data_IF_601302268705
#
_entry.id   IF_601302268705
#
_cell.length_a   1.000
_cell.length_b   1.000
_cell.length_c   1.000
_cell.angle_alpha   90.00
_cell.angle_beta   90.00
_cell.angle_gamma   90.00
#
_symmetry.space_group_name_H-M   'P 1'
#
loop_
_entity.id
_entity.type
_entity.pdbx_description
1 polymer ?
#
# COMPACT_ATOMS: atom_id res chain seq x y z
N UNK A 1 -25.41 29.40 -38.88
CA UNK A 1 -24.63 28.50 -39.59
C UNK A 1 -23.87 27.58 -38.33
N UNK A 2 -23.68 26.25 -38.27
CA UNK A 2 -22.95 25.56 -37.18
C UNK A 2 -21.67 25.26 -37.45
N UNK A 3 -20.90 25.60 -37.06
CA UNK A 3 -19.55 25.48 -37.10
C UNK A 3 -19.15 23.75 -36.79
N UNK A 4 -19.31 22.97 -38.07
CA UNK A 4 -18.57 21.82 -38.28
C UNK A 4 -17.17 21.03 -38.24
N UNK A 5 -16.45 21.00 -36.57
CA UNK A 5 -15.16 20.80 -36.72
C UNK A 5 -14.96 19.38 -37.14
N UNK A 6 -14.37 19.05 -38.14
CA UNK A 6 -14.17 17.78 -38.32
C UNK A 6 -12.74 16.97 -38.39
N UNK A 7 -12.82 16.23 -37.48
CA UNK A 7 -11.35 15.91 -36.31
C UNK A 7 -10.93 14.05 -37.13
N UNK A 8 -9.30 14.17 -38.27
CA UNK A 8 -9.51 13.07 -38.10
C UNK A 8 -8.14 12.40 -37.35
N UNK A 9 -8.81 11.37 -37.10
CA UNK A 9 -7.46 10.21 -36.16
C UNK A 9 -6.93 9.42 -36.60
N UNK A 10 -5.40 9.30 -36.79
CA UNK A 10 -4.47 8.98 -37.73
C UNK A 10 -3.93 7.41 -36.50
N UNK A 11 -4.43 7.39 -35.46
CA UNK A 11 -3.70 6.54 -34.56
C UNK A 11 -4.58 6.25 -33.44
N UNK A 12 -4.92 4.77 -33.06
CA UNK A 12 -6.02 4.83 -31.84
C UNK A 12 -5.29 4.09 -30.73
N UNK A 13 -4.63 4.62 -29.57
CA UNK A 13 -4.01 4.10 -28.41
C UNK A 13 -4.67 4.22 -27.22
N UNK A 14 -5.26 3.24 -26.30
CA UNK A 14 -5.95 3.63 -25.03
C UNK A 14 -5.78 4.56 -23.97
N UNK A 15 -6.07 6.11 -24.70
CA UNK A 15 -6.04 7.01 -23.39
C UNK A 15 -7.28 8.13 -23.60
N UNK A 16 -8.01 8.16 -22.61
CA UNK A 16 -9.10 8.74 -22.62
C UNK A 16 -8.68 9.95 -22.50
N UNK A 17 -9.67 10.92 -23.67
CA UNK A 17 -9.83 12.28 -24.19
C UNK A 17 -10.91 12.98 -24.21
N UNK A 18 -11.30 14.11 -23.68
CA UNK A 18 -12.77 14.29 -23.23
C UNK A 18 -12.40 15.97 -24.17
N UNK A 19 -13.25 16.34 -25.69
CA UNK A 19 -13.47 17.23 -26.01
C UNK A 19 -14.85 18.33 -26.29
N UNK A 20 -15.16 18.59 -26.26
CA UNK A 20 -16.54 19.59 -26.27
C UNK A 20 -17.37 18.87 -26.25
N UNK A 21 -17.49 17.68 -25.60
CA UNK A 21 -18.43 16.73 -24.47
C UNK A 21 -18.77 15.56 -25.66
N UNK A 22 -17.64 15.31 -26.24
CA UNK A 22 -17.57 13.68 -26.85
C UNK A 22 -16.45 13.56 -26.17
N UNK A 23 -16.62 12.38 -25.77
CA UNK A 23 -15.29 11.29 -25.32
C UNK A 23 -14.84 10.49 -26.30
N UNK A 24 -13.18 10.79 -26.42
CA UNK A 24 -12.15 10.06 -27.39
C UNK A 24 -11.67 8.97 -26.86
N UNK A 25 -11.47 7.94 -27.12
CA UNK A 25 -10.87 6.67 -26.70
C UNK A 25 -9.13 6.49 -27.46
N UNK A 26 -8.27 7.74 -27.02
CA UNK A 26 -7.14 8.47 -28.26
C UNK A 26 -6.16 8.65 -27.63
N UNK A 27 -4.48 9.20 -27.96
CA UNK A 27 -3.82 10.29 -27.92
C UNK A 27 -4.22 10.91 -29.11
N UNK A 28 -4.97 12.17 -28.59
CA UNK A 28 -4.49 13.14 -29.87
C UNK A 28 -3.26 14.20 -30.03
N UNK A 29 -2.72 13.79 -31.32
CA UNK A 29 -1.19 14.11 -31.14
C UNK A 29 -1.22 15.18 -31.88
N UNK A 30 -1.66 15.72 -33.42
CA UNK A 30 -2.24 16.75 -33.91
C UNK A 30 -3.57 16.79 -34.09
N UNK A 31 -4.21 18.06 -34.38
CA UNK A 31 -5.62 18.76 -34.90
C UNK A 31 -5.59 19.65 -35.69
N UNK A 32 -6.12 19.87 -36.53
CA UNK A 32 -6.48 20.69 -37.97
C UNK A 32 -7.79 21.61 -37.52
N UNK A 33 -8.19 22.92 -37.22
CA UNK A 33 -8.82 23.98 -37.01
C UNK A 33 -9.10 24.04 -38.75
N UNK A 34 -9.86 23.16 -39.16
CA UNK A 34 -10.28 24.06 -40.50
C UNK A 34 -11.40 24.92 -40.27
N UNK A 35 -11.13 25.88 -40.74
CA UNK A 35 -11.71 27.34 -40.95
C UNK A 35 -12.04 27.71 -42.17
N UNK A 36 -12.63 27.68 -43.28
CA UNK A 36 -12.91 27.25 -44.41
C UNK A 36 -13.36 26.42 -45.59
N UNK A 37 -14.46 26.40 -45.72
CA UNK A 37 -14.74 24.98 -46.84
C UNK A 37 -15.85 25.54 -47.70
N UNK A 38 -15.62 25.42 -48.75
CA UNK A 38 -16.31 25.83 -50.34
C UNK A 38 -16.98 24.59 -50.86
N UNK A 39 -18.44 24.53 -50.90
CA UNK A 39 -18.98 23.92 -52.06
C UNK A 39 -18.71 23.77 -52.86
N UNK A 40 -18.24 23.46 -54.10
CA UNK A 40 -17.49 23.73 -55.37
C UNK A 40 -18.86 22.45 -56.53
N UNK A 41 -19.83 22.65 -56.95
CA UNK A 41 -20.90 21.76 -57.56
C UNK A 41 -19.62 21.80 -58.87
N UNK A 42 -19.32 20.53 -59.26
CA UNK A 42 -18.51 20.36 -60.74
C UNK A 42 -20.27 20.19 -62.05
N UNK A 43 -20.31 21.00 -63.02
CA UNK A 43 -21.63 20.73 -63.24
C UNK A 43 -22.17 19.66 -64.93
N UNK A 44 -21.18 18.74 -64.52
CA UNK A 44 -21.41 17.39 -65.62
C UNK A 44 -21.43 15.95 -64.58
N UNK A 45 -21.47 15.80 -63.38
CA UNK A 45 -22.03 14.49 -63.29
C UNK A 45 -22.53 14.30 -61.63
N UNK A 46 -23.79 14.21 -62.10
CA UNK A 46 -24.66 13.25 -60.81
C UNK A 46 -24.33 13.75 -59.54
N UNK A 47 -24.62 14.64 -58.70
CA UNK A 47 -25.72 15.28 -57.30
C UNK A 47 -24.43 14.36 -56.36
N UNK A 48 -22.79 14.39 -56.52
CA UNK A 48 -22.01 14.00 -55.24
C UNK A 48 -21.32 15.49 -55.16
N UNK A 49 -21.43 16.04 -53.96
CA UNK A 49 -20.66 17.05 -53.58
C UNK A 49 -19.76 16.77 -52.91
N UNK A 50 -18.64 17.34 -53.72
CA UNK A 50 -17.49 17.11 -53.46
C UNK A 50 -16.60 18.02 -52.64
N UNK A 51 -15.99 18.07 -51.44
CA UNK A 51 -15.52 18.94 -50.73
C UNK A 51 -14.18 19.14 -50.82
N UNK A 52 -13.97 20.36 -51.65
CA UNK A 52 -12.11 20.46 -51.58
C UNK A 52 -11.79 21.58 -50.31
N UNK A 53 -11.07 20.90 -49.62
CA UNK A 53 -10.30 22.03 -48.58
C UNK A 53 -9.05 22.01 -49.03
N UNK A 54 -8.88 23.55 -48.99
CA UNK A 54 -7.66 23.96 -49.53
C UNK A 54 -6.91 23.95 -48.38
N UNK A 55 -5.78 23.50 -48.17
CA UNK A 55 -5.49 23.32 -47.08
C UNK A 55 -3.91 24.26 -46.67
N UNK A 56 -4.10 25.29 -47.64
CA UNK A 56 -3.26 26.60 -47.16
C UNK A 56 -2.63 27.49 -45.92
N UNK A 57 -3.03 26.99 -44.88
CA UNK A 57 -2.80 27.63 -43.42
C UNK A 57 -2.89 26.64 -42.63
N UNK A 58 -2.09 25.46 -42.51
CA UNK A 58 -1.97 25.10 -41.39
C UNK A 58 -0.94 25.36 -40.25
N UNK A 59 -1.67 26.23 -39.39
CA UNK A 59 -1.01 26.45 -38.09
C UNK A 59 -0.74 25.39 -37.29
N UNK A 60 0.26 25.04 -37.21
CA UNK A 60 0.24 23.82 -36.06
C UNK A 60 0.34 24.27 -34.77
N UNK A 61 -1.15 24.18 -34.22
CA UNK A 61 -1.00 24.58 -32.67
C UNK A 61 -0.02 23.30 -31.98
N UNK A 62 0.95 23.47 -31.25
CA UNK A 62 1.76 22.77 -30.21
C UNK A 62 0.88 23.24 -28.98
N UNK A 63 0.17 22.26 -28.95
CA UNK A 63 0.17 22.25 -27.34
C UNK A 63 1.13 21.70 -26.50
N UNK A 64 1.64 22.91 -25.96
CA UNK A 64 2.89 23.12 -25.24
C UNK A 64 2.59 21.43 -23.85
N UNK A 65 3.82 20.57 -23.93
CA UNK A 65 3.09 19.32 -22.81
C UNK A 65 3.08 19.57 -21.64
N UNK A 66 2.86 20.34 -20.83
CA UNK A 66 2.58 20.11 -19.46
C UNK A 66 2.53 19.62 -19.01
N UNK A 67 4.04 18.76 -18.29
CA UNK A 67 4.23 17.80 -17.48
C UNK A 67 3.39 17.15 -16.92
N UNK A 68 2.43 16.35 -17.08
CA UNK A 68 1.12 15.27 -16.50
C UNK A 68 2.00 14.58 -15.22
N UNK A 69 1.98 14.72 -13.87
CA UNK A 69 2.81 14.40 -13.25
C UNK A 69 1.93 12.64 -13.01
N UNK A 70 2.99 11.56 -13.36
CA UNK A 70 2.40 10.38 -13.58
C UNK A 70 1.88 9.92 -12.17
N UNK A 71 0.77 10.00 -12.22
CA UNK A 71 -0.07 9.51 -11.06
C UNK A 71 0.61 7.80 -10.51
N UNK A 72 1.05 7.98 -10.12
CA UNK A 72 1.42 6.48 -9.15
C UNK A 72 0.48 6.12 -8.38
N UNK A 73 0.04 4.27 -8.76
CA UNK A 73 -0.85 3.84 -8.04
C UNK A 73 -0.23 3.68 -6.49
N UNK A 74 -1.21 4.27 -5.67
CA UNK A 74 -0.67 4.10 -4.09
C UNK A 74 -1.30 2.73 -3.43
N UNK A 75 -0.68 1.65 -2.87
CA UNK A 75 -0.67 0.71 -2.58
C UNK A 75 -2.06 1.29 -0.86
N UNK A 76 -3.05 0.16 -0.91
CA UNK A 76 -3.86 0.18 0.13
C UNK A 76 -3.00 0.67 1.42
N UNK A 77 -2.34 0.16 2.11
CA UNK A 77 -1.53 0.18 2.69
C UNK A 77 -0.86 1.38 2.73
N UNK A 78 -0.78 2.25 2.02
CA UNK A 78 -0.17 3.59 2.39
C UNK A 78 -0.90 4.40 2.84
N UNK A 79 -1.93 4.03 2.77
CA UNK A 79 -3.27 4.96 3.15
C UNK A 79 -3.22 5.55 4.17
N UNK A 80 -3.88 6.48 4.95
CA UNK A 80 -3.82 7.03 5.65
C UNK A 80 -4.81 6.38 7.00
N UNK A 81 -5.84 6.33 6.75
CA UNK A 81 -6.86 5.15 7.24
C UNK A 81 -6.71 3.95 7.21
N UNK A 82 -5.98 3.09 6.19
CA UNK A 82 -5.86 1.74 6.32
C UNK A 82 -4.92 1.67 7.66
N UNK A 83 -5.72 0.79 8.44
CA UNK A 83 -4.60 0.38 9.33
C UNK A 83 -4.30 -1.43 9.30
N UNK A 84 -3.11 -1.67 9.54
CA UNK A 84 -2.58 -3.31 10.14
C UNK A 84 -2.50 -3.41 11.28
N UNK A 85 -3.51 -4.18 11.65
CA UNK A 85 -3.40 -4.76 13.14
C UNK A 85 -1.91 -5.25 13.62
N UNK A 86 -1.31 -5.84 12.65
CA UNK A 86 -0.42 -6.49 13.37
C UNK A 86 0.52 -5.64 13.27
N UNK A 87 1.01 -4.72 12.23
CA UNK A 87 1.58 -3.43 13.03
C UNK A 87 1.90 -2.63 13.70
N UNK A 88 0.19 -2.67 14.63
CA UNK A 88 0.34 -1.69 15.34
C UNK A 88 0.49 -2.17 16.79
N UNK A 89 0.29 -3.54 16.67
CA UNK A 89 0.57 -4.50 17.58
C UNK A 89 2.18 -4.65 17.97
N UNK A 90 2.97 -4.84 16.80
CA UNK A 90 4.13 -4.62 16.49
C UNK A 90 5.09 -3.08 17.18
N UNK A 91 4.51 -2.42 16.99
CA UNK A 91 4.98 -1.08 17.52
C UNK A 91 4.58 -0.65 18.71
N UNK A 92 3.63 -1.32 19.13
CA UNK A 92 3.14 -1.64 20.73
C UNK A 92 3.97 -2.30 21.40
N UNK A 93 4.21 -3.40 20.94
CA UNK A 93 5.85 -4.29 21.36
C UNK A 93 7.04 -3.24 21.73
N UNK A 94 7.29 -2.89 20.77
CA UNK A 94 8.57 -1.44 20.29
C UNK A 94 8.27 -0.67 21.60
N UNK A 95 7.07 -0.08 21.67
CA UNK A 95 6.62 1.17 22.77
C UNK A 95 6.90 0.68 24.03
N UNK A 96 6.77 -0.82 24.67
CA UNK A 96 6.38 -1.38 25.78
C UNK A 96 7.80 -1.56 26.69
N UNK A 97 8.67 -2.48 25.51
CA UNK A 97 9.81 -3.72 25.49
C UNK A 97 11.23 -2.14 25.46
N UNK A 98 11.07 -1.64 24.69
CA UNK A 98 12.25 -0.87 24.18
C UNK A 98 12.93 0.68 24.83
N UNK A 99 13.80 0.56 25.49
CA UNK A 99 14.72 1.10 26.71
C UNK A 99 15.97 1.97 25.33
N UNK A 100 15.63 2.16 24.39
CA UNK A 100 16.15 2.74 23.07
C UNK A 100 15.20 3.59 23.01
N UNK A 101 15.87 5.12 22.98
CA UNK A 101 14.77 6.38 22.54
C UNK A 101 14.53 6.90 21.24
N UNK A 102 15.35 6.41 20.35
CA UNK A 102 15.40 6.47 18.66
C UNK A 102 14.35 5.14 18.41
N UNK A 103 14.17 4.45 18.85
CA UNK A 103 13.50 3.13 18.72
C UNK A 103 11.70 3.25 18.72
N UNK A 104 11.37 4.54 19.78
CA UNK A 104 9.96 4.60 20.40
C UNK A 104 9.94 5.95 19.51
N UNK A 105 11.17 6.92 19.67
CA UNK A 105 10.41 8.26 18.68
C UNK A 105 9.79 7.47 16.91
N UNK A 106 11.22 6.41 16.19
CA UNK A 106 10.55 6.01 15.06
C UNK A 106 8.86 4.96 15.55
N UNK A 107 9.15 4.42 16.24
CA UNK A 107 7.89 3.52 16.25
C UNK A 107 6.68 4.76 16.37
N UNK A 108 6.86 5.90 17.56
CA UNK A 108 5.76 7.18 17.23
C UNK A 108 5.88 7.61 16.22
N UNK A 109 6.50 7.88 15.26
CA UNK A 109 6.87 8.95 13.77
C UNK A 109 5.62 7.69 13.08
N UNK A 110 5.87 6.53 13.02
CA UNK A 110 4.79 5.39 11.95
C UNK A 110 3.44 5.50 12.38
N UNK A 111 3.27 5.80 13.34
CA UNK A 111 2.24 5.56 13.96
C UNK A 111 1.00 7.09 13.87
N UNK A 112 1.98 8.17 13.89
CA UNK A 112 1.73 9.37 13.07
C UNK A 112 1.30 9.27 12.02
N UNK A 113 1.56 8.39 11.45
CA UNK A 113 1.50 8.67 9.46
C UNK A 113 -0.31 7.75 9.45
N UNK A 114 -1.00 7.13 10.80
CA UNK A 114 -1.69 6.35 10.63
C UNK A 114 -3.50 6.78 11.74
N UNK A 115 -4.33 6.94 11.15
CA UNK A 115 -5.00 7.65 11.98
C UNK A 115 -5.97 5.73 12.50
N UNK A 116 -5.67 5.13 13.31
CA UNK A 116 -6.67 3.87 13.97
C UNK A 116 -8.45 4.42 14.20
N UNK A 117 -9.27 3.38 14.23
CA UNK A 117 -10.71 3.82 14.53
C UNK A 117 -10.24 3.48 16.10
N UNK A 118 -11.22 3.74 17.00
CA UNK A 118 -11.45 4.03 17.89
C UNK A 118 -11.43 1.72 18.81
N UNK A 119 -12.30 1.46 17.86
CA UNK A 119 -12.10 0.15 18.16
C UNK A 119 -11.15 -0.62 17.96
N UNK A 120 -10.12 -0.55 16.81
CA UNK A 120 -8.70 -1.23 16.81
C UNK A 120 -7.72 -0.38 18.08
N UNK A 121 -8.21 0.45 18.31
CA UNK A 121 -7.57 1.08 19.61
C UNK A 121 -7.82 0.66 20.62
N UNK A 122 -8.85 0.27 21.18
CA UNK A 122 -9.26 0.01 22.40
C UNK A 122 -9.36 -1.87 22.34
N UNK A 123 -8.97 -2.25 21.06
CA UNK A 123 -8.71 -4.21 20.89
C UNK A 123 -7.22 -4.35 21.08
N UNK A 124 -6.05 -3.29 20.62
CA UNK A 124 -4.79 -3.50 20.94
C UNK A 124 -4.30 -2.57 21.74
N UNK A 125 -5.15 -2.05 22.81
CA UNK A 125 -4.54 -1.49 24.39
C UNK A 125 -3.43 -0.44 23.97
N UNK A 126 -3.42 0.21 22.75
CA UNK A 126 -1.87 1.10 22.39
C UNK A 126 -2.33 2.19 23.46
N UNK A 127 -3.45 3.17 23.72
CA UNK A 127 -3.92 3.97 24.06
C UNK A 127 -3.31 3.74 26.03
N UNK A 128 -2.86 2.54 26.33
CA UNK A 128 -2.01 2.70 27.61
C UNK A 128 -0.60 2.76 27.76
N UNK A 129 -0.72 2.09 26.26
CA UNK A 129 1.20 1.95 26.44
C UNK A 129 1.33 3.73 26.11
N UNK A 130 0.83 4.91 25.77
CA UNK A 130 0.76 5.90 24.87
C UNK A 130 0.56 6.71 26.36
N UNK A 131 -0.26 6.55 27.23
CA UNK A 131 -0.32 7.12 28.26
C UNK A 131 0.97 6.81 29.27
N UNK A 132 1.09 6.01 29.42
CA UNK A 132 2.71 5.73 29.92
C UNK A 132 3.65 5.94 29.65
N UNK A 133 4.04 6.18 28.69
CA UNK A 133 4.89 6.75 28.16
C UNK A 133 5.04 8.74 28.30
N UNK A 134 3.99 9.07 29.09
CA UNK A 134 3.49 10.64 29.48
C UNK A 134 4.30 10.56 30.67
N UNK A 135 4.47 9.58 31.29
CA UNK A 135 5.53 9.49 32.54
C UNK A 135 7.01 9.24 32.54
N UNK A 136 7.35 9.36 30.95
CA UNK A 136 8.96 9.13 31.18
C UNK A 136 9.57 10.52 31.44
N UNK A 137 10.96 9.70 31.59
CA UNK A 137 12.25 11.37 31.69
C UNK A 137 12.29 12.07 29.96
N UNK A 138 11.75 11.29 29.34
CA UNK A 138 12.58 11.96 28.51
C UNK A 138 11.08 12.72 27.52
N UNK A 139 11.79 14.56 27.67
CA UNK A 139 10.91 15.33 27.62
C UNK A 139 10.27 15.63 25.71
N UNK A 140 11.59 14.91 24.94
CA UNK A 140 11.42 14.94 23.42
C UNK A 140 10.03 13.47 23.38
N UNK A 141 9.92 12.55 24.34
CA UNK A 141 8.90 11.05 23.89
C UNK A 141 7.57 11.53 24.10
N UNK A 142 7.51 12.16 25.83
CA UNK A 142 6.35 12.84 25.77
C UNK A 142 5.79 13.37 24.97
N UNK A 143 6.40 14.99 24.65
CA UNK A 143 6.04 16.00 23.31
C UNK A 143 5.32 14.84 22.45
N UNK A 144 5.91 14.05 21.85
CA UNK A 144 5.61 13.20 20.46
C UNK A 144 4.46 12.16 20.88
N UNK A 145 4.36 11.99 21.96
CA UNK A 145 3.73 11.17 22.45
C UNK A 145 2.20 12.31 22.63
N UNK A 146 2.17 12.87 23.24
CA UNK A 146 0.86 13.85 23.52
C UNK A 146 0.59 14.49 21.69
N UNK A 147 1.77 14.70 21.35
CA UNK A 147 0.87 15.13 19.76
C UNK A 147 -0.21 13.76 19.09
N UNK A 148 0.11 12.45 19.76
CA UNK A 148 -0.32 11.57 18.74
C UNK A 148 -1.22 11.63 19.78
N UNK A 149 -1.62 11.64 21.10
CA UNK A 149 -2.77 11.29 21.42
C UNK A 149 -4.01 12.17 21.06
N UNK A 150 -3.60 13.70 20.72
CA UNK A 150 -4.57 15.02 20.25
C UNK A 150 -4.74 14.28 18.83
N UNK A 151 -3.84 13.73 18.26
CA UNK A 151 -4.26 13.89 16.72
C UNK A 151 -5.17 12.39 16.65
N UNK A 152 -5.17 11.27 17.79
CA UNK A 152 -6.58 10.38 17.45
C UNK A 152 -7.03 10.60 18.08
N UNK A 153 -7.21 11.72 18.89
CA UNK A 153 -8.68 12.32 19.93
C UNK A 153 -9.06 11.63 20.46
N UNK A 154 -8.12 10.63 21.60
CA UNK A 154 -8.18 9.34 22.41
C UNK A 154 -8.93 9.31 23.46
N UNK A 155 -9.15 10.97 24.31
CA UNK A 155 -9.88 11.38 24.95
C UNK A 155 -11.01 12.11 24.52
N UNK A 156 -11.68 11.92 23.28
CA UNK A 156 -12.70 12.83 22.56
C UNK A 156 -13.86 11.93 22.11
N UNK A 157 -15.11 12.08 22.45
CA UNK A 157 -16.37 11.92 21.85
C UNK A 157 -16.61 11.91 20.10
N UNK A 158 -15.66 11.62 19.48
CA UNK A 158 -15.73 11.30 18.40
C UNK A 158 -16.47 9.86 17.94
N UNK A 159 -17.73 10.18 17.04
CA UNK A 159 -18.60 8.87 16.37
C UNK A 159 -17.86 7.72 15.74
N UNK A 160 -17.96 6.99 16.44
CA UNK A 160 -17.30 5.45 15.73
C UNK A 160 -17.75 5.68 14.48
N UNK A 161 -16.83 5.31 13.71
CA UNK A 161 -16.44 5.42 12.35
C UNK A 161 -17.06 3.49 12.20
N UNK A 162 -17.60 3.24 11.23
CA UNK A 162 -17.85 1.57 10.52
C UNK A 162 -16.53 1.18 10.46
N UNK A 163 -16.00 -0.01 11.04
CA UNK A 163 -14.91 -0.55 10.85
C UNK A 163 -15.24 -1.63 9.23
N UNK A 164 -14.00 -1.41 8.68
CA UNK A 164 -14.18 -2.43 7.40
C UNK A 164 -12.89 -3.68 7.90
N UNK A 165 -13.23 -4.62 7.83
CA UNK A 165 -12.09 -5.52 8.13
C UNK A 165 -11.96 -6.45 6.81
N UNK A 166 -10.41 -5.74 6.17
CA UNK A 166 -9.88 -6.76 5.18
C UNK A 166 -9.22 -7.84 5.50
N UNK A 167 -9.75 -9.05 5.36
CA UNK A 167 -9.19 -10.29 5.58
C UNK A 167 -7.79 -10.46 4.00
N UNK A 168 -7.03 -11.50 4.93
CA UNK A 168 -6.06 -12.01 3.24
C UNK A 168 -7.29 -12.83 2.39
N UNK A 169 -6.67 -12.97 1.49
CA UNK A 169 -7.44 -14.22 0.84
C UNK A 169 -7.53 -15.19 1.26
N UNK A 170 -8.06 -16.84 0.87
CA UNK A 170 -8.26 -17.94 1.49
C UNK A 170 -6.63 -18.86 1.13
N UNK A 171 -5.86 -18.29 -0.11
CA UNK A 171 -4.42 -19.17 0.04
C UNK A 171 -3.84 -18.77 0.13
N UNK A 172 -3.75 -17.07 0.63
CA UNK A 172 -2.63 -16.42 1.30
C UNK A 172 -2.73 -16.94 3.11
N UNK A 173 -3.92 -16.88 3.17
CA UNK A 173 -4.57 -17.35 4.96
C UNK A 173 -3.80 -19.11 5.14
N UNK A 174 -4.47 -20.07 3.84
CA UNK A 174 -4.15 -21.09 4.33
C UNK A 174 -2.45 -21.44 4.17
N UNK A 175 -1.74 -20.95 3.01
CA UNK A 175 -0.24 -20.86 3.29
C UNK A 175 0.54 -20.27 4.84
N UNK A 176 -0.43 -19.60 4.93
CA UNK A 176 0.29 -18.82 6.59
C UNK A 176 0.35 -19.91 7.73
N UNK A 177 -1.27 -20.23 7.22
CA UNK A 177 -1.15 -21.39 8.79
C UNK A 177 -0.64 -22.83 8.72
N UNK A 178 -0.09 -22.63 7.25
CA UNK A 178 0.56 -24.08 7.10
C UNK A 178 2.22 -24.32 7.54
N UNK A 179 1.99 -23.04 7.15
CA UNK A 179 4.02 -22.30 8.18
C UNK A 179 3.49 -22.30 9.56
N UNK A 180 2.56 -21.83 10.39
CA UNK A 180 3.08 -22.23 11.65
C UNK A 180 2.28 -23.47 12.25
N UNK A 181 1.70 -24.01 11.24
CA UNK A 181 1.76 -25.59 11.89
C UNK A 181 2.78 -26.30 11.69
N UNK A 182 3.67 -26.24 10.42
CA UNK A 182 4.67 -26.60 10.59
C UNK A 182 6.01 -26.32 11.47
N UNK A 183 6.35 -25.14 11.86
CA UNK A 183 6.68 -24.72 13.25
C UNK A 183 6.30 -25.08 15.00
N UNK A 184 4.68 -25.32 14.62
CA UNK A 184 4.62 -25.70 15.93
C UNK A 184 5.07 -27.47 15.80
N UNK A 185 4.82 -27.99 15.01
CA UNK A 185 5.20 -29.35 15.05
C UNK A 185 6.84 -29.55 15.02
N UNK A 186 7.64 -28.91 14.66
CA UNK A 186 9.35 -28.50 14.53
C UNK A 186 9.59 -28.32 15.97
N UNK A 187 8.96 -27.77 16.96
CA UNK A 187 8.84 -27.16 17.82
C UNK A 187 8.97 -28.27 19.01
N UNK A 188 7.86 -28.58 18.99
CA UNK A 188 7.26 -29.53 20.19
C UNK A 188 6.11 -29.96 20.15
N UNK A 189 5.51 -29.29 19.13
CA UNK A 189 3.58 -29.86 19.37
C UNK A 189 3.35 -28.55 20.89
N UNK A 190 3.48 -28.00 21.62
CA UNK A 190 2.98 -27.30 22.90
C UNK A 190 1.93 -26.30 22.36
N UNK A 191 0.89 -25.61 23.13
CA UNK A 191 0.40 -24.51 23.01
C UNK A 191 1.21 -23.41 22.88
N UNK A 192 2.25 -23.19 23.88
CA UNK A 192 3.35 -22.32 24.31
C UNK A 192 4.23 -22.29 22.80
N UNK A 193 4.23 -23.50 21.97
CA UNK A 193 5.47 -23.47 20.93
C UNK A 193 4.25 -22.48 19.52
N UNK A 194 2.64 -22.92 19.90
CA UNK A 194 2.09 -22.54 18.77
C UNK A 194 2.41 -20.30 18.54
N UNK A 195 2.08 -20.18 19.83
CA UNK A 195 2.15 -18.91 20.01
C UNK A 195 3.92 -18.21 19.64
N UNK A 196 4.68 -18.64 19.80
CA UNK A 196 6.21 -18.86 19.56
C UNK A 196 6.08 -18.99 17.90
N UNK A 197 5.54 -19.92 17.04
CA UNK A 197 5.59 -20.04 15.98
C UNK A 197 4.46 -19.06 14.94
N UNK A 198 3.75 -19.16 15.61
CA UNK A 198 2.77 -17.56 15.13
C UNK A 198 3.71 -16.04 15.19
N UNK A 199 4.41 -15.82 15.93
CA UNK A 199 4.87 -14.66 15.65
C UNK A 199 6.11 -14.87 14.86
N UNK A 200 7.25 -15.88 14.59
CA UNK A 200 8.05 -16.08 13.84
C UNK A 200 7.41 -16.19 12.27
N UNK A 201 6.04 -16.44 12.17
CA UNK A 201 5.75 -16.50 11.09
C UNK A 201 5.27 -15.22 10.23
N UNK A 202 4.94 -14.26 11.51
CA UNK A 202 4.36 -13.12 11.50
C UNK A 202 5.87 -12.15 10.84
N UNK A 203 6.60 -12.61 11.86
CA UNK A 203 8.21 -12.17 11.48
C UNK A 203 8.71 -12.33 9.72
N UNK A 204 8.66 -13.24 9.23
CA UNK A 204 9.06 -13.98 8.27
C UNK A 204 8.16 -13.12 6.98
N UNK A 205 6.87 -13.07 7.17
CA UNK A 205 6.09 -12.36 6.69
C UNK A 205 5.97 -11.02 6.39
N UNK A 206 6.35 -10.34 7.29
CA UNK A 206 6.50 -8.91 7.34
C UNK A 206 8.00 -8.62 6.64
N UNK A 207 8.97 -9.70 6.38
CA UNK A 207 10.28 -9.28 6.23
C UNK A 207 9.76 -9.41 4.47
N UNK A 208 9.47 -10.25 4.19
CA UNK A 208 8.81 -10.22 2.67
C UNK A 208 7.79 -9.35 2.22
N UNK A 209 7.72 -8.17 2.67
CA UNK A 209 6.53 -6.92 2.30
C UNK A 209 4.76 -7.77 2.18
N UNK A 210 5.24 -8.78 2.82
CA UNK A 210 3.52 -9.49 3.25
C UNK A 210 3.07 -10.37 1.80
N UNK A 211 3.85 -10.64 1.28
CA UNK A 211 4.10 -11.26 -0.62
C UNK A 211 4.43 -12.95 -0.13
N UNK A 212 3.26 -13.81 0.04
CA UNK A 212 3.63 -15.08 -0.45
C UNK A 212 4.57 -15.27 -1.66
N UNK A 213 5.79 -15.07 -1.23
CA UNK A 213 6.45 -15.06 -2.81
C UNK A 213 7.50 -16.65 -2.76
N UNK A 214 8.17 -17.21 -3.42
CA UNK A 214 8.99 -18.02 -3.85
C UNK A 214 10.37 -17.74 -2.37
N UNK A 215 10.67 -16.77 -2.45
CA UNK A 215 11.91 -16.87 -1.05
C UNK A 215 11.42 -16.70 0.42
N UNK A 216 9.70 -16.53 0.25
CA UNK A 216 8.95 -16.72 1.77
C UNK A 216 8.86 -18.34 1.68
N UNK A 217 8.48 -19.32 1.20
CA UNK A 217 8.47 -20.69 1.17
C UNK A 217 9.68 -21.48 1.39
N UNK A 218 10.95 -20.76 0.91
CA UNK A 218 12.05 -21.17 0.86
C UNK A 218 12.49 -20.90 2.28
N UNK A 219 12.34 -20.07 2.93
CA UNK A 219 12.63 -19.64 4.44
C UNK A 219 11.71 -20.49 5.07
N UNK A 220 10.69 -20.56 5.12
CA UNK A 220 10.00 -21.40 6.01
C UNK A 220 9.98 -22.71 5.92
N UNK A 221 10.73 -23.38 4.44
CA UNK A 221 11.22 -25.10 5.02
C UNK A 221 12.31 -24.95 5.36
N UNK A 222 13.41 -24.11 5.74
CA UNK A 222 14.71 -23.58 6.54
C UNK A 222 14.71 -23.63 7.82
N UNK A 223 13.79 -22.68 7.99
CA UNK A 223 13.17 -22.91 9.80
C UNK A 223 13.01 -23.96 9.67
N UNK A 224 11.90 -24.55 9.28
CA UNK A 224 11.61 -25.91 9.92
C UNK A 224 12.73 -26.81 10.04
N UNK A 225 13.39 -26.98 8.71
CA UNK A 225 14.47 -28.12 8.81
C UNK A 225 15.99 -27.65 10.10
N UNK A 226 15.94 -26.46 10.52
CA UNK A 226 16.64 -26.14 11.82
C UNK A 226 16.26 -26.71 12.95
N UNK A 227 14.48 -26.01 13.00
CA UNK A 227 14.44 -26.72 14.37
C UNK A 227 14.14 -27.87 14.56
N UNK A 228 13.91 -29.09 13.04
CA UNK A 228 13.66 -30.44 13.19
C UNK A 228 15.15 -31.08 13.84
N UNK A 229 16.86 -30.37 13.11
CA UNK A 229 17.86 -30.93 13.49
C UNK A 229 18.89 -30.24 14.44
N UNK A 230 18.57 -28.57 15.28
CA UNK A 230 19.13 -27.83 15.58
C UNK A 230 18.69 -27.79 16.90
N UNK A 231 18.56 -29.03 17.69
CA UNK A 231 18.12 -28.69 19.35
C UNK A 231 18.67 -27.25 20.34
N UNK A 232 19.73 -27.06 19.68
CA UNK A 232 20.40 -25.84 20.43
C UNK A 232 19.58 -24.43 20.08
N UNK A 233 19.58 -24.66 18.90
CA UNK A 233 18.45 -22.91 18.70
C UNK A 233 17.35 -22.93 18.89
N UNK A 234 16.43 -24.28 19.27
CA UNK A 234 15.26 -24.53 19.80
C UNK A 234 15.22 -24.25 21.02
N UNK A 235 16.33 -24.51 21.71
CA UNK A 235 15.88 -24.41 22.91
C UNK A 235 16.66 -22.50 23.61
N UNK A 236 16.99 -22.62 22.76
CA UNK A 236 17.90 -21.08 22.97
C UNK A 236 16.07 -20.13 23.01
N UNK A 237 15.66 -19.95 21.57
CA UNK A 237 14.29 -19.61 21.53
C UNK A 237 13.43 -19.76 22.43
N UNK A 238 13.17 -20.75 23.10
CA UNK A 238 12.34 -21.56 24.18
C UNK A 238 13.05 -20.77 26.04
N UNK A 239 14.17 -20.52 25.89
CA UNK A 239 14.50 -19.47 26.75
C UNK A 239 15.04 -18.36 26.40
N UNK A 240 14.28 -17.86 25.60
CA UNK A 240 14.01 -16.36 25.03
C UNK A 240 15.34 -15.57 24.93
N UNK A 241 16.73 -16.41 24.51
CA UNK A 241 18.14 -15.94 24.60
C UNK A 241 18.21 -15.71 23.49
N UNK A 242 17.21 -16.11 22.53
CA UNK A 242 17.44 -15.49 20.71
C UNK A 242 16.02 -14.60 20.47
N UNK A 243 16.32 -13.56 19.67
CA UNK A 243 15.78 -12.40 19.48
C UNK A 243 15.05 -13.38 17.82
N UNK A 244 13.79 -12.88 17.42
CA UNK A 244 12.63 -13.63 16.39
C UNK A 244 13.71 -13.19 14.92
N UNK A 245 14.22 -11.68 15.45
CA UNK A 245 15.32 -11.14 14.31
C UNK A 245 16.11 -11.82 14.26
N UNK A 246 16.52 -12.26 14.89
CA UNK A 246 18.47 -12.92 14.97
C UNK A 246 18.19 -13.83 14.24
N UNK A 247 17.59 -14.54 14.43
CA UNK A 247 16.97 -15.94 13.73
C UNK A 247 16.61 -15.96 12.00
N UNK A 248 15.85 -14.83 11.66
CA UNK A 248 15.74 -14.23 10.74
C UNK A 248 16.63 -14.10 9.79
N UNK A 249 17.79 -13.24 10.25
CA UNK A 249 19.34 -12.97 9.78
C UNK A 249 19.67 -14.16 9.39
N UNK A 250 19.90 -14.87 10.11
CA UNK A 250 20.59 -16.63 9.84
C UNK A 250 19.89 -17.14 8.73
N UNK A 251 18.71 -17.08 8.47
CA UNK A 251 18.18 -17.93 7.73
C UNK A 251 17.47 -17.27 6.42
N UNK A 252 17.82 -16.27 6.41
CA UNK A 252 17.81 -15.37 4.87
C UNK A 252 19.44 -15.15 3.99
N UNK A 253 20.34 -15.38 4.96
CA UNK A 253 21.95 -15.44 4.52
C UNK A 253 21.30 -17.04 3.57
#
# INVERSE_FOLDING_TARGET
MPCYQVFFIDEIDDLHCNLNGVRFIGRLVNFCSVTGYGLVSDSDKSNARTLRVDFQNIEAIRFSQTKMSRMKQATLTSLKGVVVVEDLLRHKSILDNSKETEDIINALNYLKKKKPCKEVIASTAIDKSLQELKSNPNKSIVEEAEKLINLWELNGSSKIQPTFEVRYDNLTRHIRRNAVRLFTEALGGLESDEICADTIEKEIFHHYKRLISKPYKKTVRKVVFMFKHQKKEREALRKHQMSYMQLLARCIQ
#
